data_IF_053782243883
#
_entry.id   IF_053782243883
#
_cell.length_a   1.000
_cell.length_b   1.000
_cell.length_c   1.000
_cell.angle_alpha   90.00
_cell.angle_beta   90.00
_cell.angle_gamma   90.00
#
_symmetry.space_group_name_H-M   'P 1'
#
loop_
_entity.id
_entity.type
_entity.pdbx_description
1 polymer ?
#
# COMPACT_ATOMS: atom_id res chain seq x y z
N UNK A 1 19.95 11.47 -9.61
CA UNK A 1 19.85 10.07 -9.15
C UNK A 1 19.84 8.90 -10.00
N UNK A 2 20.85 7.99 -9.60
CA UNK A 2 20.44 6.58 -10.66
C UNK A 2 19.46 5.41 -10.24
N UNK A 3 18.52 5.72 -10.67
CA UNK A 3 17.14 5.22 -9.87
C UNK A 3 17.06 3.66 -10.29
N UNK A 4 16.96 2.74 -9.35
CA UNK A 4 16.60 1.21 -9.55
C UNK A 4 15.55 1.03 -10.80
N UNK A 5 16.18 0.37 -11.96
CA UNK A 5 15.27 0.17 -13.02
C UNK A 5 14.45 -0.80 -12.78
N UNK A 6 13.37 -0.95 -11.79
CA UNK A 6 12.42 -1.92 -11.86
C UNK A 6 11.51 -1.73 -13.19
N UNK A 7 10.68 -3.02 -13.86
CA UNK A 7 10.11 -2.93 -14.81
C UNK A 7 8.40 -3.91 -14.25
N UNK A 8 7.29 -3.52 -15.24
CA UNK A 8 6.74 -4.51 -14.39
C UNK A 8 6.20 -6.08 -15.67
N UNK A 9 7.75 -6.03 -16.22
CA UNK A 9 7.62 -7.71 -16.62
C UNK A 9 8.58 -8.19 -16.38
N UNK A 10 9.74 -7.61 -15.25
CA UNK A 10 11.04 -8.38 -15.19
C UNK A 10 11.01 -8.12 -13.78
N UNK A 11 10.97 -9.46 -13.05
CA UNK A 11 11.84 -9.54 -11.66
C UNK A 11 13.32 -9.37 -11.25
N UNK A 12 13.34 -8.49 -10.55
CA UNK A 12 14.54 -8.19 -9.82
C UNK A 12 15.00 -9.03 -8.41
N UNK A 13 15.99 -9.58 -8.48
CA UNK A 13 16.40 -9.84 -7.25
C UNK A 13 16.89 -8.79 -6.37
N UNK A 14 16.21 -8.78 -5.03
CA UNK A 14 17.03 -7.81 -3.92
C UNK A 14 17.41 -8.55 -2.63
N UNK A 15 18.44 -8.64 -2.17
CA UNK A 15 18.88 -8.86 -0.94
C UNK A 15 17.90 -8.06 0.50
N UNK A 16 17.92 -9.65 0.95
CA UNK A 16 17.02 -9.10 2.23
C UNK A 16 18.65 -8.42 3.50
N UNK A 17 18.67 -7.80 4.15
CA UNK A 17 19.69 -6.99 4.92
C UNK A 17 19.06 -7.09 6.37
N UNK A 18 17.48 -6.78 6.46
CA UNK A 18 17.28 -7.11 7.70
C UNK A 18 15.22 -7.31 7.81
N UNK A 19 15.29 -8.42 9.23
CA UNK A 19 13.97 -8.90 9.21
C UNK A 19 13.74 -8.94 10.60
N UNK A 20 12.58 -7.86 10.95
CA UNK A 20 12.48 -7.55 12.19
C UNK A 20 10.77 -7.70 12.65
N UNK A 21 10.56 -8.43 13.55
CA UNK A 21 9.83 -9.06 13.46
C UNK A 21 8.67 -7.81 15.01
N UNK A 22 7.50 -7.02 14.09
CA UNK A 22 6.92 -6.33 15.12
C UNK A 22 5.86 -6.52 16.14
N UNK A 23 5.47 -7.86 15.34
CA UNK A 23 4.18 -7.89 16.28
C UNK A 23 4.26 -9.44 16.27
N UNK A 24 3.12 -10.28 17.16
CA UNK A 24 3.31 -11.82 16.67
C UNK A 24 3.07 -12.07 15.35
N UNK A 25 2.39 -11.51 14.42
CA UNK A 25 2.30 -11.65 13.11
C UNK A 25 2.91 -10.92 12.12
N UNK A 26 3.39 -9.64 12.16
CA UNK A 26 3.87 -9.09 11.39
C UNK A 26 5.32 -8.38 11.64
N UNK A 27 6.05 -8.16 10.44
CA UNK A 27 7.50 -7.98 10.04
C UNK A 27 8.03 -6.90 9.72
N UNK A 28 8.69 -6.22 9.56
CA UNK A 28 9.31 -5.10 8.75
C UNK A 28 10.69 -5.91 8.23
N UNK A 29 10.72 -5.99 6.73
CA UNK A 29 11.84 -6.68 5.99
C UNK A 29 12.39 -5.06 4.92
N UNK A 30 13.88 -5.28 5.42
CA UNK A 30 14.80 -4.61 4.76
C UNK A 30 15.27 -5.19 3.52
N UNK A 31 15.15 -4.30 2.43
CA UNK A 31 15.88 -5.30 1.29
C UNK A 31 16.89 -3.66 0.58
N UNK A 32 18.18 -4.03 -0.17
CA UNK A 32 19.04 -3.39 -0.20
C UNK A 32 18.85 -3.05 -1.94
N UNK A 33 19.64 -1.24 -1.78
CA UNK A 33 19.17 -1.37 -3.13
C UNK A 33 20.65 -0.73 -3.60
N UNK A 34 21.18 -0.40 -4.92
CA UNK A 34 22.68 -0.24 -5.10
C UNK A 34 22.76 1.14 -4.10
N UNK A 35 23.57 1.74 -4.20
CA UNK A 35 23.98 2.80 -3.30
C UNK A 35 24.04 3.94 -3.94
N UNK A 36 23.28 5.31 -3.35
CA UNK A 36 22.50 6.63 -3.73
C UNK A 36 21.78 6.43 -5.43
N UNK A 37 21.05 4.96 -4.98
CA UNK A 37 19.81 4.82 -5.90
C UNK A 37 18.43 4.40 -5.01
N UNK A 38 17.16 5.10 -5.56
CA UNK A 38 15.91 4.85 -4.72
C UNK A 38 15.35 4.50 -5.34
N UNK A 39 13.88 3.88 -5.04
CA UNK A 39 12.92 2.94 -5.50
C UNK A 39 12.50 3.42 -7.09
N UNK A 40 12.31 4.71 -6.36
CA UNK A 40 11.31 5.82 -7.40
C UNK A 40 9.72 5.25 -7.49
N UNK A 41 9.05 4.79 -6.58
CA UNK A 41 7.87 4.66 -6.82
C UNK A 41 6.76 6.27 -6.50
N UNK A 42 5.89 6.23 -7.21
CA UNK A 42 5.03 7.50 -7.31
C UNK A 42 3.90 7.05 -5.59
N UNK A 43 3.24 8.29 -5.61
CA UNK A 43 2.37 7.72 -4.62
C UNK A 43 1.53 7.12 -5.48
N UNK A 44 0.59 6.05 -4.68
CA UNK A 44 -0.32 5.16 -4.99
C UNK A 44 0.10 4.17 -5.65
N UNK A 45 1.47 3.39 -6.21
CA UNK A 45 2.31 2.63 -6.63
C UNK A 45 2.59 1.48 -5.56
N UNK A 46 2.65 0.30 -6.08
CA UNK A 46 3.14 -0.97 -5.26
C UNK A 46 3.78 -1.79 -6.46
N UNK A 47 4.76 -2.99 -5.76
CA UNK A 47 5.48 -3.60 -6.25
C UNK A 47 4.83 -4.97 -5.84
N UNK A 48 5.27 -5.89 -7.17
CA UNK A 48 4.82 -7.40 -6.81
C UNK A 48 6.01 -8.26 -6.49
N UNK A 49 5.62 -9.22 -5.34
CA UNK A 49 6.66 -10.44 -4.64
C UNK A 49 6.48 -11.30 -5.55
N UNK A 50 7.31 -11.95 -6.06
CA UNK A 50 7.46 -13.61 -6.65
C UNK A 50 7.72 -14.66 -5.32
N UNK A 51 7.18 -15.99 -4.63
CA UNK A 51 7.77 -16.43 -4.03
C UNK A 51 7.21 -18.18 -4.82
N UNK A 52 7.78 -18.86 -4.32
CA UNK A 52 7.49 -20.28 -4.57
C UNK A 52 7.64 -21.36 -3.03
N UNK A 53 6.64 -21.97 -2.75
CA UNK A 53 6.05 -22.77 -1.88
C UNK A 53 5.64 -23.89 -2.05
N UNK A 54 6.10 -25.15 -2.27
CA UNK A 54 5.80 -26.50 -2.49
C UNK A 54 5.45 -26.85 -3.88
N UNK A 55 6.44 -25.87 -4.30
CA UNK A 55 6.78 -26.26 -5.91
C UNK A 55 5.50 -25.11 -7.08
N UNK A 56 4.76 -24.57 -5.75
CA UNK A 56 3.97 -23.34 -6.69
C UNK A 56 4.12 -22.14 -6.44
N UNK A 57 4.41 -21.41 -7.68
CA UNK A 57 4.81 -19.89 -8.21
C UNK A 57 3.28 -18.77 -7.55
N UNK A 58 3.73 -18.09 -6.44
CA UNK A 58 2.35 -17.31 -6.09
C UNK A 58 3.37 -15.74 -6.27
N UNK A 59 2.22 -15.00 -6.29
CA UNK A 59 2.79 -13.53 -6.20
C UNK A 59 1.64 -12.43 -5.26
N UNK A 60 2.24 -11.74 -4.92
CA UNK A 60 1.54 -11.18 -4.17
C UNK A 60 2.05 -9.32 -4.32
N UNK A 61 0.76 -8.00 -3.75
CA UNK A 61 0.54 -6.60 -3.91
C UNK A 61 1.48 -6.39 -2.63
N UNK A 62 2.39 -5.57 -2.54
CA UNK A 62 2.90 -4.87 -1.52
C UNK A 62 3.23 -3.32 -1.67
N UNK A 63 2.91 -2.26 -0.92
CA UNK A 63 3.22 -1.27 -0.82
C UNK A 63 4.65 -1.00 0.09
N UNK A 64 5.46 -0.59 0.06
CA UNK A 64 6.64 -0.11 0.64
C UNK A 64 6.62 1.34 1.21
N UNK A 65 6.43 0.98 2.62
CA UNK A 65 6.43 2.08 3.31
C UNK A 65 7.88 2.97 3.99
N UNK A 66 9.10 2.59 2.86
CA UNK A 66 10.23 3.97 3.14
C UNK A 66 9.70 4.93 3.08
N UNK A 67 10.26 6.48 3.14
CA UNK A 67 10.19 7.79 2.32
C UNK A 67 10.61 7.63 1.10
N UNK A 68 9.92 8.12 0.17
CA UNK A 68 10.20 8.49 -1.39
C UNK A 68 11.53 9.00 -1.68
N UNK A 69 12.11 9.48 -0.63
CA UNK A 69 13.99 10.04 -0.39
C UNK A 69 14.67 8.94 -0.58
N UNK A 70 14.19 7.77 0.49
CA UNK A 70 15.51 6.99 0.60
C UNK A 70 16.24 6.47 0.22
N UNK A 71 17.44 5.97 0.26
CA UNK A 71 18.50 5.46 -0.56
C UNK A 71 19.33 4.48 -0.24
N UNK A 72 19.68 3.72 -0.87
CA UNK A 72 20.28 2.10 -1.06
C UNK A 72 19.05 1.62 -0.17
N UNK A 73 17.87 1.60 -0.08
CA UNK A 73 17.17 0.43 0.62
C UNK A 73 15.62 0.62 0.04
N UNK A 74 14.88 -0.23 0.79
CA UNK A 74 13.31 -0.13 0.97
C UNK A 74 12.56 -1.12 1.77
N UNK A 75 11.89 -0.71 2.67
CA UNK A 75 11.50 -1.26 3.66
C UNK A 75 9.96 -1.48 3.41
N UNK A 76 9.63 -2.61 3.81
CA UNK A 76 7.94 -3.13 3.40
C UNK A 76 7.51 -4.20 4.86
N UNK A 77 6.42 -4.01 5.21
CA UNK A 77 5.46 -4.06 5.70
C UNK A 77 5.05 -5.26 5.92
N UNK A 78 4.73 -6.25 6.51
CA UNK A 78 4.25 -7.78 5.62
C UNK A 78 3.83 -8.36 7.49
N UNK A 79 1.94 -8.58 7.19
CA UNK A 79 0.80 -8.98 8.25
C UNK A 79 1.25 -10.70 7.51
N UNK A 80 1.73 -11.60 8.51
CA UNK A 80 1.46 -13.00 8.49
C UNK A 80 0.26 -14.00 8.55
N UNK A 81 -0.37 -14.57 7.47
CA UNK A 81 -1.73 -14.84 7.93
C UNK A 81 -1.13 -16.67 8.19
N UNK A 82 -1.94 -17.51 8.75
CA UNK A 82 -1.66 -18.45 9.53
C UNK A 82 -1.59 -19.30 8.15
N UNK A 83 -2.74 -19.46 7.54
CA UNK A 83 -2.99 -20.32 6.02
C UNK A 83 -2.10 -19.61 5.02
N UNK A 84 -1.50 -18.49 4.71
CA UNK A 84 -1.44 -17.68 3.83
C UNK A 84 -0.08 -18.46 3.06
N UNK A 85 -0.10 -18.84 2.11
CA UNK A 85 1.44 -19.35 1.46
C UNK A 85 2.54 -18.22 0.86
N UNK A 86 1.94 -16.99 0.61
CA UNK A 86 3.34 -15.96 1.04
C UNK A 86 3.41 -15.51 1.93
N UNK A 87 2.50 -15.73 3.59
CA UNK A 87 3.13 -15.88 4.90
C UNK A 87 4.14 -16.50 5.29
N UNK A 88 3.83 -18.24 4.57
CA UNK A 88 4.80 -18.94 5.22
C UNK A 88 6.22 -19.05 4.39
N UNK A 89 6.09 -18.54 3.53
CA UNK A 89 7.54 -17.74 2.46
C UNK A 89 8.52 -16.48 3.42
N UNK A 90 7.33 -15.27 3.66
CA UNK A 90 8.23 -14.29 4.24
C UNK A 90 8.88 -14.88 5.60
N UNK A 91 8.07 -16.08 6.40
CA UNK A 91 8.25 -16.40 7.46
C UNK A 91 9.72 -17.14 7.58
N UNK A 92 9.99 -17.82 5.92
CA UNK A 92 11.32 -18.03 6.26
C UNK A 92 12.90 -17.56 5.66
N UNK A 93 11.96 -16.51 5.26
CA UNK A 93 13.37 -15.54 4.99
C UNK A 93 14.41 -15.19 6.68
N UNK A 94 15.67 -15.03 6.35
CA UNK A 94 16.87 -14.43 7.08
C UNK A 94 16.96 -13.72 6.24
N UNK A 95 18.14 -12.49 7.11
CA UNK A 95 19.15 -12.17 6.83
C UNK A 95 19.79 -12.31 5.76
N UNK A 96 20.63 -11.76 4.25
CA UNK A 96 21.08 -12.67 3.17
C UNK A 96 20.35 -13.45 1.82
N UNK A 97 19.06 -13.60 2.34
CA UNK A 97 18.28 -13.67 1.76
C UNK A 97 18.25 -13.04 0.52
N UNK A 98 17.35 -14.01 -0.65
CA UNK A 98 16.76 -12.89 -2.16
C UNK A 98 15.52 -12.88 -1.79
N UNK A 99 14.53 -11.86 -2.30
CA UNK A 99 13.51 -11.97 -2.50
C UNK A 99 13.07 -11.27 -3.66
N UNK A 100 12.72 -11.66 -4.92
CA UNK A 100 12.07 -11.30 -6.13
C UNK A 100 10.85 -9.89 -6.95
N UNK A 101 11.25 -9.10 -6.91
CA UNK A 101 10.15 -7.78 -7.16
C UNK A 101 10.14 -8.03 -8.33
N UNK A 102 9.21 -7.09 -9.05
CA UNK A 102 8.56 -6.08 -10.10
C UNK A 102 7.75 -5.09 -9.81
N UNK A 103 7.72 -4.17 -10.58
CA UNK A 103 7.04 -2.95 -10.80
C UNK A 103 7.36 -1.92 -11.32
N UNK A 104 7.13 -0.51 -11.07
CA UNK A 104 6.09 -0.31 -10.44
C UNK A 104 3.84 -1.18 -10.77
N UNK A 105 3.57 -1.14 -10.23
CA UNK A 105 2.10 -0.96 -10.53
C UNK A 105 1.08 -0.08 -9.72
N UNK A 106 -0.59 -0.04 -10.46
CA UNK A 106 -0.73 0.92 -9.64
C UNK A 106 -1.27 2.07 -10.46
N UNK A 107 -2.85 2.46 -10.92
CA UNK A 107 -3.15 3.25 -11.99
C UNK A 107 -3.43 4.43 -10.84
N UNK A 108 -3.22 4.87 -9.66
CA UNK A 108 -3.66 6.19 -8.58
C UNK A 108 -3.00 6.97 -9.04
N UNK A 109 -3.24 8.28 -9.80
CA UNK A 109 -2.69 9.47 -10.15
C UNK A 109 -2.50 10.47 -8.80
N UNK A 110 -1.59 10.71 -7.93
CA UNK A 110 -1.56 11.63 -7.41
C UNK A 110 -1.35 13.00 -7.93
N UNK A 111 -2.26 14.10 -7.67
CA UNK A 111 -1.60 15.48 -8.28
C UNK A 111 -1.28 16.49 -7.10
N UNK A 112 -0.02 16.87 -6.82
CA UNK A 112 -0.13 17.84 -5.83
C UNK A 112 -0.71 19.30 -6.09
N UNK A 113 -0.89 19.41 -4.66
CA UNK A 113 -1.38 20.63 -4.99
C UNK A 113 -2.99 21.07 -5.86
N UNK A 114 -3.42 19.60 -6.10
CA UNK A 114 -5.05 19.59 -7.14
C UNK A 114 -6.04 20.67 -6.02
N UNK A 115 -6.00 20.87 -4.85
CA UNK A 115 -7.02 21.70 -4.32
C UNK A 115 -6.20 23.09 -4.10
N UNK A 116 -6.51 24.43 -4.57
CA UNK A 116 -5.50 25.63 -4.58
C UNK A 116 -6.12 26.89 -3.29
N UNK A 117 -7.37 26.36 -2.72
CA UNK A 117 -7.75 27.18 -1.64
C UNK A 117 -7.83 26.70 -0.91
N UNK A 118 -6.84 27.42 0.90
CA UNK A 118 -7.18 26.18 1.91
C UNK A 118 -8.03 26.84 2.30
N UNK A 119 -9.33 27.38 1.92
CA UNK A 119 -10.53 27.94 2.56
C UNK A 119 -11.46 26.74 1.56
N UNK A 120 -11.34 26.65 0.45
CA UNK A 120 -12.26 25.59 0.56
C UNK A 120 -11.85 23.91 0.62
N UNK A 121 -10.84 23.74 1.47
CA UNK A 121 -10.11 22.30 1.67
C UNK A 121 -11.38 22.13 2.81
N UNK A 122 -11.56 21.05 2.38
CA UNK A 122 -12.88 20.05 3.70
C UNK A 122 -11.80 20.18 4.79
N UNK A 123 -12.60 21.50 5.65
CA UNK A 123 -11.75 21.00 6.97
C UNK A 123 -11.56 20.48 7.85
N UNK A 124 -10.96 19.45 7.34
CA UNK A 124 -10.29 18.09 8.49
C UNK A 124 -8.72 16.95 8.27
N UNK A 125 -7.81 17.77 8.59
CA UNK A 125 -7.03 17.32 9.40
C UNK A 125 -6.52 17.16 10.32
N UNK A 126 -7.70 16.67 10.73
CA UNK A 126 -7.68 16.04 12.42
C UNK A 126 -7.85 14.54 12.04
N UNK A 127 -6.93 14.05 12.51
CA UNK A 127 -6.56 12.39 13.21
C UNK A 127 -7.83 12.02 13.75
N UNK A 128 -9.02 11.74 12.94
CA UNK A 128 -10.03 11.01 13.56
C UNK A 128 -10.12 9.41 13.74
N UNK A 129 -9.96 8.97 14.41
CA UNK A 129 -9.85 7.60 14.99
C UNK A 129 -11.25 6.98 14.72
N UNK A 130 -11.93 6.28 15.06
CA UNK A 130 -13.41 5.76 14.80
C UNK A 130 -13.14 4.01 14.88
N UNK A 131 -13.73 3.58 16.10
CA UNK A 131 -13.88 2.09 16.69
C UNK A 131 -15.23 1.96 16.18
N UNK A 132 -15.25 0.64 15.98
CA UNK A 132 -16.01 -0.29 15.32
C UNK A 132 -15.53 -0.31 14.32
N UNK A 133 -17.18 -0.77 13.43
CA UNK A 133 -17.41 -1.11 11.86
C UNK A 133 -17.65 0.00 11.25
N UNK A 134 -16.56 0.02 10.24
CA UNK A 134 -17.20 1.38 9.20
C UNK A 134 -18.18 0.94 8.44
N UNK A 135 -19.31 1.56 8.73
CA UNK A 135 -20.78 1.10 8.31
C UNK A 135 -21.71 1.95 7.25
N UNK A 136 -22.35 2.14 7.24
CA UNK A 136 -23.12 3.44 6.12
C UNK A 136 -23.90 4.61 6.88
N UNK A 137 -24.22 4.41 8.13
CA UNK A 137 -24.23 5.07 8.56
C UNK A 137 -22.88 6.50 9.28
N UNK A 138 -22.10 5.97 9.30
CA UNK A 138 -20.72 6.59 9.59
C UNK A 138 -20.28 7.08 8.64
N UNK A 139 -20.09 6.13 7.58
CA UNK A 139 -20.14 7.02 5.80
C UNK A 139 -20.79 8.14 5.73
N UNK A 140 -22.58 8.02 5.82
CA UNK A 140 -22.96 9.09 5.69
C UNK A 140 -22.60 10.30 6.63
N UNK A 141 -22.62 10.09 7.54
CA UNK A 141 -21.84 10.82 8.89
C UNK A 141 -20.99 11.67 7.98
N UNK A 142 -19.35 10.70 7.93
CA UNK A 142 -18.28 11.71 7.68
C UNK A 142 -18.28 11.82 6.13
N UNK A 143 -19.25 11.89 5.06
CA UNK A 143 -19.16 12.33 4.23
C UNK A 143 -20.04 13.81 4.55
N UNK A 144 -21.25 13.76 4.81
CA UNK A 144 -21.79 15.39 5.05
C UNK A 144 -21.39 16.29 5.69
N UNK A 145 -20.57 15.66 6.50
CA UNK A 145 -19.50 16.68 7.68
C UNK A 145 -18.12 17.31 6.60
N UNK A 146 -17.69 17.14 5.28
CA UNK A 146 -17.35 17.54 4.25
C UNK A 146 -18.10 18.77 3.83
N UNK A 147 -17.41 20.19 3.28
CA UNK A 147 -17.94 20.93 3.05
C UNK A 147 -18.34 21.08 1.39
N UNK A 148 -17.65 19.85 1.11
CA UNK A 148 -18.20 19.26 -0.56
C UNK A 148 -17.92 17.84 -0.41
N UNK A 149 -18.35 17.16 -1.49
CA UNK A 149 -17.92 15.49 -1.66
C UNK A 149 -16.66 15.75 -1.69
N UNK A 150 -15.86 14.51 -0.61
CA UNK A 150 -14.50 14.00 -1.11
C UNK A 150 -14.50 13.48 -2.27
N UNK A 151 -12.91 13.66 -1.96
CA UNK A 151 -12.23 11.90 -2.86
C UNK A 151 -11.56 10.56 -2.24
N UNK A 152 -12.36 9.74 -1.79
CA UNK A 152 -12.30 8.67 -0.83
C UNK A 152 -10.64 7.78 -1.22
N UNK A 153 -10.00 7.38 -0.73
CA UNK A 153 -9.04 6.50 -0.88
C UNK A 153 -9.57 5.19 0.22
N UNK A 154 -9.58 3.97 -0.16
CA UNK A 154 -9.84 3.17 0.42
C UNK A 154 -9.21 1.47 -0.10
N UNK A 155 -8.25 0.79 1.18
CA UNK A 155 -7.82 -0.25 1.10
C UNK A 155 -8.00 -0.89 2.22
N UNK A 156 -7.67 -2.10 2.00
CA UNK A 156 -8.75 -3.98 2.93
C UNK A 156 -8.62 -5.03 2.14
N UNK A 157 -9.52 -6.32 3.28
CA UNK A 157 -9.89 -6.67 2.55
C UNK A 157 -10.64 -6.35 1.59
N UNK A 158 -10.82 -7.72 0.11
CA UNK A 158 -11.64 -7.12 -0.93
C UNK A 158 -13.54 -7.25 -0.59
N UNK A 159 -13.42 -7.90 0.82
CA UNK A 159 -15.18 -7.62 1.08
C UNK A 159 -14.90 -6.45 1.64
N UNK A 160 -14.00 -5.77 2.43
CA UNK A 160 -14.33 -4.75 2.91
C UNK A 160 -14.05 -3.54 1.60
N UNK A 161 -13.55 -3.75 0.62
CA UNK A 161 -13.57 -2.43 -0.74
C UNK A 161 -14.80 -2.50 -0.87
N UNK A 162 -15.17 -3.64 -1.44
CA UNK A 162 -16.87 -4.04 -2.03
C UNK A 162 -17.52 -3.40 -0.51
N UNK A 163 -17.67 -3.56 0.65
CA UNK A 163 -18.48 -2.71 1.52
C UNK A 163 -18.24 -1.33 1.42
N UNK A 164 -17.25 -0.93 1.37
CA UNK A 164 -17.17 0.49 1.29
C UNK A 164 -17.46 1.34 0.56
N UNK A 165 -17.48 0.71 -1.22
CA UNK A 165 -17.76 1.28 -2.00
C UNK A 165 -19.08 1.50 -2.44
N UNK A 166 -20.26 0.19 -1.63
CA UNK A 166 -21.58 0.56 -1.71
C UNK A 166 -21.82 1.67 -0.92
N UNK A 167 -21.31 1.92 0.44
CA UNK A 167 -21.31 3.06 1.16
C UNK A 167 -21.14 4.32 0.93
N UNK A 168 -20.32 4.73 0.13
CA UNK A 168 -19.99 5.47 -0.39
C UNK A 168 -20.60 6.40 -1.74
N UNK A 169 -21.60 5.06 -2.53
CA UNK A 169 -22.00 5.64 -3.77
C UNK A 169 -23.58 5.99 -2.92
N UNK A 170 -24.03 5.20 -1.72
CA UNK A 170 -25.14 5.20 -1.22
C UNK A 170 -25.15 6.65 -0.74
N UNK A 171 -24.10 7.13 0.41
CA UNK A 171 -23.83 8.26 0.62
C UNK A 171 -23.82 10.05 -0.06
N UNK A 172 -24.22 9.44 -1.85
CA UNK A 172 -23.97 10.01 -2.68
C UNK A 172 -22.48 10.45 -3.28
N UNK A 173 -21.30 10.00 -3.31
CA UNK A 173 -20.27 9.59 -4.13
C UNK A 173 -20.32 9.30 -5.34
N UNK A 174 -19.79 9.60 -6.40
CA UNK A 174 -19.79 9.28 -7.82
C UNK A 174 -18.70 8.13 -7.78
N UNK A 175 -18.46 7.29 -8.54
CA UNK A 175 -17.70 6.09 -9.30
C UNK A 175 -16.49 6.70 -9.47
N UNK A 176 -16.20 8.39 -10.07
CA UNK A 176 -14.72 8.83 -10.28
C UNK A 176 -14.44 9.71 -8.90
N UNK A 177 -15.02 9.56 -7.80
CA UNK A 177 -14.74 10.27 -6.35
C UNK A 177 -14.27 9.33 -5.18
N UNK A 178 -13.70 8.30 -5.78
CA UNK A 178 -12.89 7.26 -4.58
C UNK A 178 -12.34 6.25 -5.51
N UNK A 179 -11.20 6.10 -4.93
CA UNK A 179 -10.33 4.72 -5.45
C UNK A 179 -9.85 3.62 -4.28
N UNK A 180 -10.01 2.63 -4.80
CA UNK A 180 -9.94 1.58 -4.44
C UNK A 180 -8.66 0.81 -4.38
N UNK A 181 -7.98 0.45 -3.65
CA UNK A 181 -6.01 -0.09 -3.77
C UNK A 181 -6.38 -1.46 -3.62
#
# INVERSE_FOLDING_TARGET
SCSTKLRPETFLAFHICGVEKLTKDTYLVRFILPANSQLGLHPGQHLVLRGVVDGLEIQRAYTPISPATAEGYFDVLIKCYQTGLMSRYVESWRTGDMAFWRGPFGGFLYEPNKETSPELLPWSYREKTYFGRLGQELVDELVSRCRRKPFALVCGSPEFTKDMARCLLSAGLMEDSFFLF
#
